data_IF_101440637947
#
_entry.id   IF_101440637947
#
_cell.length_a   1.000
_cell.length_b   1.000
_cell.length_c   1.000
_cell.angle_alpha   90.00
_cell.angle_beta   90.00
_cell.angle_gamma   90.00
#
_symmetry.space_group_name_H-M   'P 1'
#
loop_
_entity.id
_entity.type
_entity.pdbx_description
1 polymer ?
#
# COMPACT_ATOMS: atom_id res chain seq x y z
N UNK A 1 30.45 -6.17 -11.97
CA UNK A 1 29.85 -4.69 -11.41
C UNK A 1 29.33 -5.20 -10.43
N UNK A 2 29.58 -3.70 -9.06
CA UNK A 2 28.42 -4.18 -8.06
C UNK A 2 27.17 -4.44 -7.85
N UNK A 3 26.50 -5.30 -7.48
CA UNK A 3 24.85 -5.68 -7.19
C UNK A 3 24.49 -4.57 -6.87
N UNK A 4 22.86 -4.26 -7.27
CA UNK A 4 22.24 -3.30 -6.76
C UNK A 4 22.09 -3.53 -5.04
N UNK A 5 22.10 -4.82 -4.11
CA UNK A 5 22.18 -5.28 -2.98
C UNK A 5 23.30 -4.85 -1.94
N UNK A 6 24.54 -5.02 -2.73
CA UNK A 6 25.89 -4.68 -2.41
C UNK A 6 25.63 -3.20 -2.28
N UNK A 7 25.77 -2.45 -3.18
CA UNK A 7 25.47 -1.20 -3.15
C UNK A 7 24.76 -0.82 -2.16
N UNK A 8 23.54 -1.61 -1.60
CA UNK A 8 22.70 -1.05 -0.81
C UNK A 8 23.35 -1.21 0.95
N UNK A 9 23.82 -2.24 1.16
CA UNK A 9 24.48 -3.08 1.86
C UNK A 9 25.43 -1.58 2.36
N UNK A 10 26.67 -1.72 1.74
CA UNK A 10 27.53 -1.01 1.94
C UNK A 10 27.29 1.08 2.31
N UNK A 11 25.73 1.12 1.83
CA UNK A 11 25.31 2.23 2.15
C UNK A 11 25.54 3.07 3.94
N UNK A 12 25.59 4.11 4.40
CA UNK A 12 25.62 4.20 5.50
C UNK A 12 24.41 5.31 5.72
N UNK A 13 23.38 5.03 5.72
CA UNK A 13 22.08 5.54 6.17
C UNK A 13 21.99 6.55 6.97
N UNK A 14 21.67 7.84 7.43
CA UNK A 14 21.79 8.64 8.24
C UNK A 14 20.55 8.70 9.32
N UNK A 15 21.11 8.87 10.18
CA UNK A 15 19.57 8.76 10.86
C UNK A 15 18.12 9.50 11.18
N UNK A 16 16.92 8.83 10.75
CA UNK A 16 15.94 9.53 9.90
C UNK A 16 15.28 10.70 10.37
N UNK A 17 15.68 10.68 11.74
CA UNK A 17 15.21 12.46 12.52
C UNK A 17 16.26 13.28 11.80
N UNK A 18 17.39 13.27 10.95
CA UNK A 18 17.96 14.07 10.52
C UNK A 18 17.36 14.33 8.93
N UNK A 19 16.53 13.20 8.62
CA UNK A 19 15.92 13.36 6.78
C UNK A 19 14.77 13.89 7.26
N UNK A 20 14.16 13.79 8.65
CA UNK A 20 13.19 14.24 9.21
C UNK A 20 13.17 16.05 9.19
N UNK A 21 14.34 16.32 9.82
CA UNK A 21 14.54 18.04 10.06
C UNK A 21 14.62 18.44 8.79
N UNK A 22 15.39 18.37 7.63
CA UNK A 22 15.88 18.59 6.40
C UNK A 22 13.90 19.28 5.32
N UNK A 23 13.32 18.37 5.99
CA UNK A 23 12.04 18.80 5.78
C UNK A 23 11.22 19.86 6.73
N UNK A 24 11.83 19.75 8.13
CA UNK A 24 11.01 20.72 9.24
C UNK A 24 9.84 20.01 9.25
N UNK A 25 9.97 18.11 9.67
CA UNK A 25 9.08 17.83 10.57
C UNK A 25 9.49 17.61 11.82
N UNK A 26 9.01 18.08 12.89
CA UNK A 26 8.93 17.63 13.99
C UNK A 26 9.00 16.34 14.86
N UNK A 27 9.79 15.95 15.77
CA UNK A 27 10.32 14.71 16.40
C UNK A 27 8.97 13.60 16.85
N UNK A 28 8.33 15.21 17.52
CA UNK A 28 6.98 14.62 17.70
C UNK A 28 5.48 14.62 16.62
N UNK A 29 6.49 14.47 15.23
CA UNK A 29 5.44 14.38 14.34
C UNK A 29 6.10 13.11 13.54
N UNK A 30 7.02 12.68 13.93
CA UNK A 30 7.72 11.51 13.34
C UNK A 30 7.65 10.18 14.35
N UNK A 31 7.01 9.26 13.75
CA UNK A 31 7.54 7.35 14.48
C UNK A 31 8.56 7.12 13.79
N UNK A 32 9.36 6.87 14.40
CA UNK A 32 10.32 5.86 14.10
C UNK A 32 9.83 4.41 13.73
N UNK A 33 10.45 3.76 12.64
CA UNK A 33 10.73 2.05 12.47
C UNK A 33 11.75 2.09 12.90
N UNK A 34 12.34 1.68 13.58
CA UNK A 34 13.84 1.77 13.76
C UNK A 34 14.64 3.36 13.76
N UNK A 35 15.79 2.79 12.78
CA UNK A 35 16.38 4.20 12.90
C UNK A 35 16.93 4.94 11.89
N UNK A 36 16.53 4.64 10.88
CA UNK A 36 16.35 4.96 9.45
C UNK A 36 15.26 4.96 8.70
N UNK A 37 14.16 4.90 8.96
CA UNK A 37 12.78 4.68 8.31
C UNK A 37 11.90 5.27 9.55
N UNK A 38 10.48 5.72 8.93
CA UNK A 38 9.55 5.88 10.36
C UNK A 38 8.30 6.53 9.27
N UNK A 39 7.65 6.68 10.53
CA UNK A 39 6.26 7.15 9.62
C UNK A 39 5.95 9.13 10.09
N UNK A 40 5.37 9.35 8.98
CA UNK A 40 5.01 10.97 9.48
C UNK A 40 3.87 10.90 9.84
N UNK A 41 3.70 11.65 11.13
CA UNK A 41 1.88 11.51 11.67
C UNK A 41 0.88 12.43 11.27
N UNK A 42 -0.18 12.01 10.12
CA UNK A 42 -0.85 12.24 9.29
C UNK A 42 -2.03 13.54 10.04
N UNK A 43 -2.12 13.84 10.62
CA UNK A 43 -2.65 14.74 11.39
C UNK A 43 -2.12 16.36 11.09
N UNK A 44 -0.41 15.96 11.64
CA UNK A 44 0.52 17.63 11.46
C UNK A 44 0.43 17.44 10.03
N UNK A 45 0.55 16.35 9.56
CA UNK A 45 1.00 16.68 7.79
C UNK A 45 -0.09 17.25 7.23
N UNK A 46 -1.67 16.98 7.24
CA UNK A 46 -2.39 17.53 6.72
C UNK A 46 -2.67 18.90 7.14
N UNK A 47 -2.09 19.45 8.49
CA UNK A 47 -2.32 21.26 8.59
C UNK A 47 -1.31 21.78 7.68
N UNK A 48 -0.37 21.06 7.56
CA UNK A 48 0.71 22.02 6.57
C UNK A 48 0.53 22.71 5.41
N UNK A 49 0.77 24.11 4.96
CA UNK A 49 0.40 24.90 3.91
C UNK A 49 1.15 23.91 2.52
N UNK A 50 0.44 24.34 1.63
CA UNK A 50 0.74 23.58 0.43
C UNK A 50 1.53 25.60 -0.01
N UNK A 51 3.16 25.12 -0.52
CA UNK A 51 4.04 26.24 -0.25
C UNK A 51 3.84 26.60 -1.67
N UNK A 52 3.64 27.80 -2.19
CA UNK A 52 3.63 28.80 -3.38
C UNK A 52 4.76 28.33 -4.62
N UNK A 53 6.14 28.08 -4.12
CA UNK A 53 7.25 28.08 -4.49
C UNK A 53 7.03 25.87 -5.12
N UNK A 54 5.96 25.57 -4.54
CA UNK A 54 6.12 24.17 -4.69
C UNK A 54 5.82 23.60 -6.29
N UNK A 55 6.27 22.67 -6.77
CA UNK A 55 5.99 22.47 -7.97
C UNK A 55 5.97 20.42 -7.85
N UNK A 56 5.41 20.19 -9.00
CA UNK A 56 5.42 18.90 -8.97
C UNK A 56 5.52 18.29 -10.31
N UNK A 57 6.58 17.04 -10.44
CA UNK A 57 7.24 16.33 -11.32
C UNK A 57 6.92 15.21 -11.47
N UNK A 58 5.96 15.23 -12.53
CA UNK A 58 5.51 13.46 -12.71
C UNK A 58 6.45 12.79 -13.83
N UNK A 59 7.28 11.69 -13.45
CA UNK A 59 7.85 10.67 -14.35
C UNK A 59 7.45 10.13 -14.56
N UNK A 60 7.37 9.87 -15.83
CA UNK A 60 6.32 8.74 -16.76
C UNK A 60 7.35 8.00 -17.77
N UNK A 61 7.11 6.97 -18.31
CA UNK A 61 7.93 5.93 -19.44
C UNK A 61 7.26 6.27 -20.76
N UNK A 62 7.66 5.43 -21.97
CA UNK A 62 7.15 4.66 -23.07
C UNK A 62 6.53 3.65 -22.57
N UNK A 63 5.66 3.06 -23.43
CA UNK A 63 5.36 1.46 -22.88
C UNK A 63 6.65 0.36 -22.73
N UNK A 64 6.25 -0.16 -21.65
CA UNK A 64 7.20 -1.24 -20.87
C UNK A 64 7.68 -2.20 -22.36
N UNK A 65 9.16 -2.84 -22.18
CA UNK A 65 9.98 -3.59 -22.97
C UNK A 65 10.41 -4.50 -22.18
N UNK A 66 10.59 -5.55 -23.18
CA UNK A 66 11.96 -6.67 -22.14
C UNK A 66 13.21 -5.84 -21.81
N UNK A 67 13.52 -4.62 -22.35
CA UNK A 67 14.86 -3.98 -22.21
C UNK A 67 14.86 -3.16 -21.23
N UNK A 68 13.71 -2.86 -20.14
CA UNK A 68 13.88 -1.76 -18.65
C UNK A 68 13.96 -0.68 -19.41
N UNK A 69 13.78 0.29 -18.83
CA UNK A 69 13.16 1.50 -19.30
C UNK A 69 14.08 2.83 -17.83
N UNK A 70 13.94 1.88 -16.58
CA UNK A 70 14.71 2.47 -15.77
C UNK A 70 13.88 3.50 -15.02
N UNK A 71 12.57 4.00 -14.85
CA UNK A 71 11.81 4.72 -14.83
C UNK A 71 11.88 5.26 -13.11
N UNK A 72 11.37 4.38 -12.26
CA UNK A 72 12.36 4.33 -10.94
C UNK A 72 13.86 4.95 -10.56
N UNK A 73 14.30 4.40 -11.01
CA UNK A 73 16.55 4.81 -11.28
C UNK A 73 15.94 6.69 -11.72
N UNK A 74 15.54 6.90 -12.76
CA UNK A 74 15.53 8.30 -12.90
C UNK A 74 14.45 8.73 -12.14
N UNK A 75 13.58 8.38 -11.28
CA UNK A 75 12.64 9.21 -10.52
C UNK A 75 13.91 9.65 -9.49
N UNK A 76 14.77 8.55 -8.59
CA UNK A 76 15.72 8.38 -7.34
C UNK A 76 17.04 9.59 -7.74
N UNK A 77 17.50 9.62 -9.01
CA UNK A 77 18.36 10.05 -9.47
C UNK A 77 18.31 11.83 -10.13
N UNK A 78 17.01 11.79 -10.14
CA UNK A 78 16.16 13.56 -10.53
C UNK A 78 16.36 13.92 -9.21
N UNK A 79 15.48 13.39 -8.12
CA UNK A 79 15.38 13.61 -6.78
C UNK A 79 16.92 14.39 -6.52
N UNK A 80 18.00 13.27 -6.72
CA UNK A 80 18.87 13.43 -6.01
C UNK A 80 19.92 14.76 -6.72
N UNK A 81 19.87 14.56 -8.06
CA UNK A 81 20.26 15.74 -8.95
C UNK A 81 19.97 17.43 -8.34
N UNK A 82 18.49 17.29 -8.08
CA UNK A 82 17.98 18.53 -7.70
C UNK A 82 18.43 18.94 -6.25
N UNK A 83 18.34 17.93 -5.80
CA UNK A 83 19.02 18.37 -4.48
C UNK A 83 20.54 18.95 -4.17
N UNK A 84 21.25 18.20 -4.86
CA UNK A 84 22.43 18.27 -5.06
C UNK A 84 22.89 19.72 -5.71
N UNK A 85 21.95 20.20 -6.27
CA UNK A 85 21.87 22.15 -7.22
C UNK A 85 20.90 22.69 -6.16
N UNK A 86 20.84 22.32 -4.79
CA UNK A 86 20.21 23.08 -3.75
C UNK A 86 19.13 23.40 -3.85
N UNK A 87 18.42 22.32 -4.24
CA UNK A 87 16.48 22.47 -4.65
C UNK A 87 16.27 21.62 -2.95
N UNK A 88 15.14 22.22 -2.68
CA UNK A 88 14.30 21.67 -2.09
C UNK A 88 13.13 20.83 -2.55
N UNK A 89 13.33 19.44 -2.23
CA UNK A 89 13.38 18.05 -2.93
C UNK A 89 12.97 17.00 -1.95
N UNK A 90 11.56 16.05 -2.18
CA UNK A 90 11.89 15.14 -1.38
C UNK A 90 11.08 13.76 -2.98
N UNK A 91 11.23 12.82 -3.09
CA UNK A 91 10.50 11.91 -4.12
C UNK A 91 9.54 11.17 -3.33
N UNK A 92 8.54 10.45 -3.99
CA UNK A 92 7.46 9.92 -3.81
C UNK A 92 7.37 8.40 -4.54
N UNK A 93 7.55 7.46 -4.15
CA UNK A 93 7.63 5.92 -4.78
C UNK A 93 6.42 5.09 -4.26
N UNK A 94 5.99 3.83 -4.95
CA UNK A 94 4.82 3.23 -3.94
C UNK A 94 5.91 2.24 -3.97
N UNK A 95 5.12 1.44 -2.63
CA UNK A 95 5.91 0.09 -1.88
C UNK A 95 5.73 -0.57 -2.62
N UNK A 96 6.49 -1.72 -3.16
CA UNK A 96 6.65 -2.83 -3.86
C UNK A 96 5.41 -4.20 -2.68
N UNK A 97 5.03 -5.31 -3.71
CA UNK A 97 4.15 -6.20 -3.19
C UNK A 97 5.47 -6.76 -2.88
N UNK A 98 5.20 -7.55 -1.73
CA UNK A 98 5.79 -8.84 -1.36
C UNK A 98 6.19 -10.17 -2.04
N UNK A 99 4.98 -10.63 -2.44
CA UNK A 99 4.61 -12.08 -3.53
C UNK A 99 6.11 -11.86 -4.64
N UNK A 100 6.21 -10.96 -5.32
CA UNK A 100 7.15 -10.79 -6.23
C UNK A 100 8.46 -10.60 -5.75
N UNK A 101 8.82 -10.59 -4.95
CA UNK A 101 10.05 -10.68 -4.44
C UNK A 101 10.92 -12.03 -4.20
N UNK A 102 9.63 -12.83 -3.63
CA UNK A 102 10.37 -14.50 -3.46
C UNK A 102 10.14 -15.09 -4.98
N UNK A 103 9.62 -14.49 -6.40
CA UNK A 103 9.50 -14.87 -7.54
C UNK A 103 10.47 -14.36 -8.29
N UNK A 104 10.65 -13.88 -9.17
CA UNK A 104 11.38 -13.21 -10.81
C UNK A 104 11.71 -11.94 -10.47
N UNK A 105 10.97 -11.10 -9.91
CA UNK A 105 10.91 -9.37 -9.97
C UNK A 105 11.81 -9.01 -8.72
N UNK A 106 12.98 -9.01 -8.60
CA UNK A 106 13.93 -7.77 -7.89
C UNK A 106 13.61 -6.84 -7.80
N UNK A 107 13.66 -5.41 -6.54
CA UNK A 107 14.10 -4.62 -6.38
C UNK A 107 12.87 -3.67 -6.69
N UNK A 108 12.16 -2.59 -6.34
CA UNK A 108 11.40 -1.88 -6.88
C UNK A 108 11.84 -0.58 -6.62
N UNK A 109 12.86 -0.05 -5.70
CA UNK A 109 13.45 0.73 -5.05
C UNK A 109 14.41 2.03 -6.01
N UNK A 110 14.64 1.94 -7.02
CA UNK A 110 16.15 2.31 -8.30
C UNK A 110 16.79 0.95 -8.47
N UNK A 111 17.86 1.63 -9.13
CA UNK A 111 18.87 0.50 -9.07
C UNK A 111 20.56 1.40 -9.53
N UNK A 112 21.67 0.58 -9.00
CA UNK A 112 22.67 0.99 -9.24
C UNK A 112 22.93 1.92 -7.60
N UNK A 113 22.81 3.44 -8.31
CA UNK A 113 23.88 4.47 -7.23
C UNK A 113 22.44 5.58 -7.20
N UNK A 114 21.60 4.86 -7.45
CA UNK A 114 20.31 5.76 -7.57
C UNK A 114 19.10 5.29 -7.08
N UNK A 115 19.13 4.88 -5.52
CA UNK A 115 17.99 3.72 -4.92
C UNK A 115 17.61 4.47 -4.18
N UNK A 116 16.59 3.90 -3.20
CA UNK A 116 15.99 4.50 -1.88
C UNK A 116 16.18 3.06 -0.75
N UNK A 117 17.06 3.04 0.18
CA UNK A 117 17.05 2.81 1.32
C UNK A 117 16.34 2.85 2.92
N UNK A 118 16.21 2.00 3.30
CA UNK A 118 16.38 0.41 3.07
C UNK A 118 15.83 -0.12 2.31
N UNK A 119 16.73 -0.82 1.24
CA UNK A 119 15.93 -1.79 -0.19
C UNK A 119 15.38 -3.00 0.81
N UNK A 120 15.74 -3.64 1.78
CA UNK A 120 15.80 -5.11 2.12
C UNK A 120 14.23 -5.17 3.35
N UNK A 121 14.27 -3.62 3.85
CA UNK A 121 12.76 -3.74 4.05
C UNK A 121 11.84 -2.91 3.70
N UNK A 122 12.25 -2.27 2.38
CA UNK A 122 11.13 -2.06 1.55
C UNK A 122 10.72 -3.00 0.84
N UNK A 123 11.30 -3.97 0.72
CA UNK A 123 10.60 -5.32 -0.03
C UNK A 123 10.39 -6.31 0.32
N UNK A 124 10.52 -6.24 1.83
CA UNK A 124 10.13 -6.92 2.74
C UNK A 124 8.36 -7.04 3.06
N UNK A 125 8.32 -6.62 4.39
CA UNK A 125 6.98 -6.14 5.73
C UNK A 125 7.08 -4.74 5.65
N UNK A 126 8.54 -3.99 5.38
CA UNK A 126 8.62 -2.46 5.37
C UNK A 126 7.78 -1.93 6.64
N UNK A 127 6.89 -1.06 6.78
CA UNK A 127 6.23 -0.06 8.13
C UNK A 127 4.79 -1.49 8.42
N UNK A 128 4.46 -2.48 7.69
CA UNK A 128 3.22 -3.01 7.29
C UNK A 128 1.88 -2.60 6.78
N UNK A 129 2.10 -1.85 5.98
CA UNK A 129 0.78 -1.01 5.41
C UNK A 129 0.34 -2.52 4.37
N UNK A 130 1.18 -2.77 3.56
CA UNK A 130 0.11 -3.98 3.05
C UNK A 130 -0.43 -5.16 3.67
N UNK A 131 0.48 -5.02 4.92
CA UNK A 131 -0.32 -6.52 6.30
C UNK A 131 -1.51 -5.76 6.56
N UNK A 132 -1.69 -4.10 7.05
CA UNK A 132 -2.64 -3.77 7.42
C UNK A 132 -4.24 -3.60 5.96
N UNK A 133 -3.71 -3.43 4.77
CA UNK A 133 -4.60 -3.51 3.70
C UNK A 133 -4.92 -4.72 3.69
N UNK A 134 -4.19 -5.89 3.76
CA UNK A 134 -4.82 -7.18 3.80
C UNK A 134 -5.30 -7.46 4.63
N UNK A 135 -5.35 -7.19 6.26
CA UNK A 135 -6.41 -7.93 7.08
C UNK A 135 -7.66 -6.85 7.03
N UNK A 136 -7.77 -5.81 6.22
CA UNK A 136 -9.08 -4.58 6.02
C UNK A 136 -9.41 -5.65 5.29
N UNK A 137 -8.91 -6.14 3.89
CA UNK A 137 -9.42 -6.35 3.20
C UNK A 137 -10.04 -8.24 3.53
N UNK A 138 -9.71 -8.86 4.21
CA UNK A 138 -9.87 -10.34 4.88
C UNK A 138 -11.04 -10.34 5.88
N UNK A 139 -10.86 -8.99 6.21
CA UNK A 139 -11.89 -8.99 7.85
C UNK A 139 -13.19 -8.24 6.61
N UNK A 140 -13.24 -7.63 5.57
CA UNK A 140 -14.60 -7.85 5.23
C UNK A 140 -15.17 -8.63 4.44
N UNK A 141 -13.74 -9.72 3.96
CA UNK A 141 -14.76 -10.88 3.78
C UNK A 141 -15.17 -11.69 4.68
N UNK A 142 -14.41 -11.66 5.70
CA UNK A 142 -15.17 -12.65 6.92
C UNK A 142 -16.30 -11.92 7.31
N UNK A 143 -16.83 -10.43 7.38
CA UNK A 143 -17.92 -10.38 8.07
C UNK A 143 -19.05 -10.08 6.74
N UNK A 144 -18.79 -10.74 5.59
CA UNK A 144 -20.00 -10.67 4.46
C UNK A 144 -20.22 -12.38 4.53
N UNK A 145 -19.35 -13.35 4.82
CA UNK A 145 -19.42 -14.56 5.03
C UNK A 145 -19.89 -15.41 6.94
N UNK A 146 -20.10 -14.16 7.49
CA UNK A 146 -20.51 -14.30 8.62
C UNK A 146 -21.81 -13.82 9.26
N UNK A 147 -22.25 -12.51 7.90
CA UNK A 147 -23.08 -12.06 7.93
C UNK A 147 -24.32 -13.12 7.09
N UNK A 148 -23.93 -13.67 5.97
CA UNK A 148 -24.48 -14.62 5.52
C UNK A 148 -25.28 -16.13 6.23
N UNK A 149 -23.81 -16.44 7.15
CA UNK A 149 -24.33 -17.48 8.22
C UNK A 149 -25.59 -17.30 9.14
N UNK A 150 -25.47 -15.63 9.87
CA UNK A 150 -26.17 -15.59 10.77
C UNK A 150 -27.59 -14.72 10.46
N UNK A 151 -27.81 -15.65 9.23
CA UNK A 151 -29.37 -15.40 8.95
C UNK A 151 -29.42 -14.46 7.37
N UNK A 152 -28.31 -14.04 7.19
CA UNK A 152 -28.37 -13.42 5.67
C UNK A 152 -29.92 -12.42 5.53
N UNK A 153 -29.83 -11.12 6.33
CA UNK A 153 -30.74 -10.33 6.59
C UNK A 153 -30.91 -9.26 5.11
N UNK A 154 -29.57 -9.38 4.56
CA UNK A 154 -29.77 -8.24 3.38
C UNK A 154 -29.76 -9.09 2.10
N UNK A 155 -30.36 -10.18 2.46
CA UNK A 155 -30.57 -11.42 1.34
C UNK A 155 -29.67 -11.15 0.23
N UNK A 156 -28.25 -11.98 0.49
CA UNK A 156 -27.13 -11.58 -0.31
C UNK A 156 -27.36 -13.12 -1.37
N UNK A 157 -26.90 -13.17 -2.51
CA UNK A 157 -27.14 -13.96 -3.17
C UNK A 157 -25.36 -14.66 -3.16
N UNK A 158 -24.94 -15.89 -2.79
CA UNK A 158 -23.91 -16.13 -2.44
C UNK A 158 -23.05 -16.62 -3.73
N UNK A 159 -23.89 -16.40 -5.38
CA UNK A 159 -23.26 -16.58 -6.28
C UNK A 159 -23.09 -15.39 -7.07
N UNK A 160 -23.21 -14.18 -6.34
CA UNK A 160 -23.12 -12.61 -6.95
C UNK A 160 -22.38 -12.12 -5.79
N UNK A 161 -21.38 -13.02 -5.08
CA UNK A 161 -20.68 -11.89 -4.14
C UNK A 161 -19.32 -11.54 -5.10
N UNK A 162 -18.67 -10.52 -5.06
CA UNK A 162 -17.43 -9.66 -6.15
C UNK A 162 -16.64 -9.98 -5.33
N UNK A 163 -16.48 -9.08 -3.91
CA UNK A 163 -15.73 -9.22 -2.91
C UNK A 163 -14.87 -10.81 -2.84
N UNK A 164 -13.55 -10.47 -3.38
CA UNK A 164 -12.60 -11.51 -2.89
C UNK A 164 -11.74 -11.04 -1.64
N UNK A 165 -10.88 -12.27 -1.19
CA UNK A 165 -9.95 -12.26 -0.10
C UNK A 165 -8.69 -11.84 -0.93
N UNK A 166 -7.21 -11.40 -0.09
CA UNK A 166 -5.96 -11.04 -0.63
C UNK A 166 -5.08 -11.51 -0.04
N UNK A 167 -4.01 -12.12 -0.34
CA UNK A 167 -3.12 -12.68 0.40
C UNK A 167 -1.56 -11.99 -0.83
N UNK A 168 -0.65 -11.38 0.13
CA UNK A 168 0.53 -10.97 -0.50
C UNK A 168 1.77 -12.01 -0.95
N UNK A 169 1.23 -13.26 -1.58
CA UNK A 169 1.86 -14.18 -2.02
C UNK A 169 1.74 -14.42 -3.32
N UNK A 170 2.18 -14.86 -4.37
CA UNK A 170 2.54 -15.42 -5.88
C UNK A 170 1.53 -17.04 -5.60
N UNK A 171 0.97 -16.35 -5.30
CA UNK A 171 -0.04 -18.35 -4.82
C UNK A 171 -1.36 -18.20 -6.02
N UNK A 172 -0.86 -18.93 -7.17
CA UNK A 172 -1.64 -19.34 -8.01
C UNK A 172 -2.97 -20.72 -7.74
N UNK A 173 -2.73 -21.08 -7.35
CA UNK A 173 -3.76 -22.18 -6.64
C UNK A 173 -5.00 -21.66 -5.81
N UNK A 174 -4.43 -20.40 -5.16
CA UNK A 174 -6.01 -19.62 -4.82
C UNK A 174 -6.72 -18.85 -5.15
N UNK A 175 -6.57 -18.40 -6.83
CA UNK A 175 -7.50 -17.95 -8.00
C UNK A 175 -8.97 -18.19 -7.88
N UNK A 176 -9.38 -20.08 -8.16
CA UNK A 176 -10.70 -19.88 -7.58
C UNK A 176 -10.94 -21.19 -6.83
N UNK A 177 -11.48 -21.21 -5.74
CA UNK A 177 -11.88 -21.91 -4.71
C UNK A 177 -13.06 -22.17 -4.39
N UNK A 178 -13.66 -23.24 -3.40
CA UNK A 178 -14.91 -23.61 -3.09
C UNK A 178 -14.47 -23.01 -1.62
N UNK A 179 -15.18 -22.06 -0.64
CA UNK A 179 -15.17 -21.76 0.71
C UNK A 179 -16.33 -22.64 1.48
N UNK A 180 -16.56 -22.37 2.79
CA UNK A 180 -17.42 -22.70 3.61
C UNK A 180 -18.00 -24.39 3.52
N UNK A 181 -16.86 -25.01 3.44
CA UNK A 181 -17.32 -26.75 3.67
C UNK A 181 -17.09 -27.34 4.77
N UNK A 182 -18.16 -28.42 4.83
CA UNK A 182 -17.57 -28.84 6.36
C UNK A 182 -18.95 -28.99 7.20
N UNK A 183 -20.18 -29.01 6.57
CA UNK A 183 -21.32 -28.89 7.19
C UNK A 183 -21.89 -27.84 7.98
N UNK A 184 -23.06 -27.67 8.53
CA UNK A 184 -23.65 -26.48 8.89
C UNK A 184 -23.05 -25.80 10.30
N UNK A 185 -22.31 -25.71 10.60
CA UNK A 185 -20.97 -25.35 11.52
C UNK A 185 -20.32 -23.93 10.87
N UNK A 186 -20.09 -24.01 9.44
CA UNK A 186 -18.85 -23.94 8.87
C UNK A 186 -19.22 -22.52 8.18
N UNK A 187 -20.13 -22.51 7.53
CA UNK A 187 -21.72 -21.47 6.67
C UNK A 187 -22.01 -22.41 5.33
N UNK A 188 -22.09 -21.01 4.21
CA UNK A 188 -22.38 -21.76 3.27
C UNK A 188 -21.72 -21.68 1.81
N UNK A 189 -21.66 -22.97 1.30
CA UNK A 189 -20.50 -22.98 0.00
C UNK A 189 -20.89 -22.31 -1.24
N UNK A 190 -19.70 -21.91 -1.14
CA UNK A 190 -19.41 -20.48 -2.35
C UNK A 190 -18.27 -20.76 -3.53
N UNK A 191 -18.49 -20.27 -4.17
CA UNK A 191 -17.41 -19.91 -5.12
C UNK A 191 -16.55 -18.48 -4.77
N UNK A 192 -14.96 -18.52 -4.52
CA UNK A 192 -14.75 -17.54 -4.19
C UNK A 192 -12.98 -17.43 -4.76
N UNK A 193 -12.14 -16.37 -4.38
CA UNK A 193 -10.83 -16.71 -4.36
C UNK A 193 -10.42 -15.78 -4.15
N UNK A 194 -8.49 -15.94 -4.55
CA UNK A 194 -7.74 -14.50 -3.82
C UNK A 194 -6.97 -14.02 -5.07
N UNK A 195 -7.04 -12.78 -5.39
CA UNK A 195 -6.39 -11.50 -5.24
C UNK A 195 -4.94 -11.54 -5.09
N UNK A 196 -3.50 -10.95 -5.35
CA UNK A 196 -2.63 -10.15 -4.57
C UNK A 196 -3.31 -8.82 -3.65
N UNK A 197 -2.46 -8.75 -2.61
CA UNK A 197 -2.96 -7.70 -1.69
C UNK A 197 -3.03 -6.26 -2.34
N UNK A 198 -1.80 -6.01 -3.61
CA UNK A 198 -1.75 -4.60 -4.07
C UNK A 198 -3.08 -4.72 -5.14
N UNK A 199 -3.76 -5.14 -5.41
CA UNK A 199 -4.76 -4.94 -6.46
C UNK A 199 -6.34 -4.82 -5.80
N UNK A 200 -6.40 -5.40 -4.46
CA UNK A 200 -7.49 -5.02 -3.56
C UNK A 200 -8.06 -3.63 -3.86
N UNK A 201 -9.37 -3.31 -4.22
CA UNK A 201 -10.39 -1.92 -4.33
C UNK A 201 -9.66 -1.27 -3.07
N UNK A 202 -9.47 -1.84 -1.86
CA UNK A 202 -8.60 -1.35 -0.58
C UNK A 202 -7.86 -0.29 -0.83
N UNK A 203 -6.82 -1.00 -1.25
CA UNK A 203 -5.32 -0.44 -1.97
C UNK A 203 -5.45 0.72 -2.85
N UNK A 204 -6.52 1.02 -3.68
CA UNK A 204 -6.91 2.29 -4.36
C UNK A 204 -7.49 3.16 -3.59
N UNK A 205 -8.32 3.08 -2.70
CA UNK A 205 -9.48 3.58 -2.18
C UNK A 205 -7.72 4.64 -0.83
N UNK A 206 -7.23 3.48 -0.42
CA UNK A 206 -5.88 4.09 0.75
C UNK A 206 -4.96 5.02 -0.25
N UNK A 207 -4.55 4.87 -1.58
CA UNK A 207 -4.15 5.96 -2.30
C UNK A 207 -4.13 6.86 -2.85
N UNK A 208 -6.00 6.91 -2.64
CA UNK A 208 -6.69 8.35 -2.92
C UNK A 208 -7.39 8.96 -2.00
N UNK A 209 -7.64 7.99 -0.81
CA UNK A 209 -8.09 8.80 0.59
C UNK A 209 -7.13 10.10 1.02
N UNK A 210 -7.73 10.99 1.36
CA UNK A 210 -7.35 12.27 1.57
C UNK A 210 -6.74 12.67 3.26
N UNK A 211 -7.71 12.09 3.86
CA UNK A 211 -7.76 11.88 5.20
C UNK A 211 -8.29 10.53 5.82
N UNK A 212 -8.43 10.40 7.23
CA UNK A 212 -9.24 9.34 7.95
C UNK A 212 -10.56 9.25 7.94
N UNK A 213 -11.07 10.13 7.63
CA UNK A 213 -12.76 9.90 7.27
C UNK A 213 -12.83 9.94 5.84
N UNK A 214 -12.40 10.41 4.99
CA UNK A 214 -12.70 9.98 3.35
C UNK A 214 -12.07 8.60 3.14
N UNK A 215 -10.86 8.33 4.10
CA UNK A 215 -11.00 6.63 3.81
C UNK A 215 -11.97 6.04 4.31
N UNK A 216 -12.76 6.12 5.62
CA UNK A 216 -13.69 5.34 5.88
C UNK A 216 -15.21 5.60 5.01
N UNK A 217 -15.35 6.83 4.83
CA UNK A 217 -16.44 6.80 3.60
C UNK A 217 -16.33 6.37 2.83
N UNK A 218 -14.80 6.01 1.79
CA UNK A 218 -14.42 5.24 0.14
C UNK A 218 -15.20 3.28 1.11
N UNK A 219 -14.46 3.51 1.82
CA UNK A 219 -14.39 2.06 2.49
C UNK A 219 -16.21 1.64 2.52
N UNK A 220 -16.90 2.40 3.69
CA UNK A 220 -18.57 2.55 2.91
C UNK A 220 -18.87 2.02 1.92
N UNK A 221 -18.71 2.66 1.13
CA UNK A 221 -18.92 2.63 -0.20
C UNK A 221 -18.69 1.74 -1.57
N UNK A 222 -17.60 0.47 -0.80
CA UNK A 222 -17.43 -0.57 -1.52
C UNK A 222 -18.55 -1.36 -1.96
N UNK A 223 -18.58 -1.88 -2.71
CA UNK A 223 -19.59 -2.71 -3.15
C UNK A 223 -19.20 -4.40 -3.20
N UNK A 224 -19.53 -4.79 -2.21
CA UNK A 224 -18.97 -6.56 -1.97
C UNK A 224 -19.73 -7.41 -2.54
N UNK A 225 -21.13 -7.55 -2.84
CA UNK A 225 -22.22 -8.47 -2.92
C UNK A 225 -23.30 -7.71 -3.94
N UNK A 226 -24.12 -8.46 -4.58
CA UNK A 226 -25.70 -8.11 -4.67
C UNK A 226 -26.28 -9.16 -4.06
N UNK A 227 -28.03 -8.91 -4.06
CA UNK A 227 -29.15 -9.59 -3.35
C UNK A 227 -29.58 -10.43 -4.53
N UNK A 228 -30.31 -11.32 -4.42
CA UNK A 228 -31.35 -12.45 -5.25
C UNK A 228 -32.01 -10.88 -6.04
N UNK A 229 -32.42 -9.91 -5.83
CA UNK A 229 -33.48 -8.71 -6.47
C UNK A 229 -31.89 -7.70 -7.38
N UNK A 230 -31.02 -7.94 -7.00
CA UNK A 230 -30.02 -7.32 -8.14
C UNK A 230 -29.48 -5.90 -7.10
N UNK A 231 -29.78 -6.12 -6.07
CA UNK A 231 -29.68 -4.71 -5.69
C UNK A 231 -28.02 -4.81 -5.24
N UNK A 232 -27.42 -4.01 -4.76
CA UNK A 232 -25.79 -3.63 -4.25
C UNK A 232 -26.08 -3.84 -3.17
N UNK A 233 -25.41 -4.62 -2.48
CA UNK A 233 -24.67 -4.44 -1.19
C UNK A 233 -23.67 -3.58 -0.67
N UNK A 234 -23.37 -3.40 0.27
CA UNK A 234 -22.02 -2.28 0.43
C UNK A 234 -21.47 -2.67 1.74
N UNK A 235 -20.11 -2.68 1.97
CA UNK A 235 -19.68 -2.80 3.14
C UNK A 235 -20.54 -2.12 4.48
N UNK A 236 -21.07 -0.52 4.05
CA UNK A 236 -21.51 0.10 5.27
C UNK A 236 -23.27 -0.63 5.83
N UNK A 237 -23.55 -1.63 4.54
CA UNK A 237 -24.88 -2.36 4.87
C UNK A 237 -24.25 -3.49 6.24
N UNK A 238 -23.01 -3.91 5.79
CA UNK A 238 -22.56 -4.96 6.67
C UNK A 238 -21.71 -3.97 8.10
N UNK A 239 -21.98 -2.83 8.27
CA UNK A 239 -21.29 -2.55 8.89
C UNK A 239 -20.11 -1.81 9.34
N UNK A 240 -18.86 -2.46 8.33
CA UNK A 240 -17.46 -2.62 8.14
C UNK A 240 -16.49 -1.31 8.17
N UNK A 241 -17.30 -0.41 8.00
CA UNK A 241 -16.64 0.88 7.67
C UNK A 241 -15.43 1.45 8.80
N UNK A 242 -16.31 1.33 9.83
CA UNK A 242 -15.18 1.87 11.44
C UNK A 242 -14.09 0.98 11.40
N UNK A 243 -14.06 -0.78 11.57
CA UNK A 243 -13.58 -1.82 11.74
C UNK A 243 -12.39 -1.71 10.82
N UNK A 244 -12.90 -1.41 9.46
CA UNK A 244 -11.72 -1.33 8.16
C UNK A 244 -11.27 -0.06 8.27
N UNK A 245 -11.34 0.93 8.49
CA UNK A 245 -10.86 2.29 9.16
C UNK A 245 -9.57 2.10 10.41
N UNK A 246 -10.37 1.33 11.47
CA UNK A 246 -9.17 1.31 13.00
C UNK A 246 -7.89 0.49 12.02
N UNK A 247 -8.19 -0.53 11.30
CA UNK A 247 -6.96 -1.61 11.15
C UNK A 247 -6.15 -0.87 10.05
N UNK A 248 -6.57 0.22 9.51
CA UNK A 248 -5.47 0.55 8.63
C UNK A 248 -5.10 2.36 8.85
N UNK A 249 -5.56 2.63 10.47
CA UNK A 249 -5.19 4.25 10.82
C UNK A 249 -3.90 4.43 10.81
N UNK A 250 -2.95 3.29 11.48
CA UNK A 250 -1.30 3.77 11.38
C UNK A 250 -0.78 3.62 10.05
N UNK A 251 -1.64 2.93 9.05
CA UNK A 251 -0.79 2.46 7.79
C UNK A 251 -1.37 3.74 6.91
N UNK A 252 -1.96 4.47 7.36
CA UNK A 252 -2.39 5.22 6.53
C UNK A 252 -1.46 7.07 6.71
N UNK A 253 -0.80 6.60 7.45
CA UNK A 253 0.54 7.72 7.54
C UNK A 253 1.74 7.50 6.59
N UNK A 254 2.11 8.46 6.19
CA UNK A 254 3.11 8.07 5.02
C UNK A 254 4.65 7.96 5.59
N UNK A 255 5.58 7.02 5.05
CA UNK A 255 6.73 6.22 5.36
C UNK A 255 7.81 7.02 4.82
N UNK A 256 8.25 7.34 5.85
CA UNK A 256 9.80 8.33 5.15
C UNK A 256 10.70 7.61 5.13
N UNK A 257 11.83 7.25 4.69
CA UNK A 257 12.94 6.79 3.84
C UNK A 257 13.83 7.99 3.08
N UNK A 258 15.02 7.21 2.61
CA UNK A 258 15.84 8.03 2.29
C UNK A 258 16.46 7.59 0.38
N UNK A 259 17.22 8.46 0.23
CA UNK A 259 18.28 7.45 -1.00
C UNK A 259 19.43 7.44 -0.43
N UNK A 260 20.37 7.10 -1.24
CA UNK A 260 21.36 6.85 -0.91
C UNK A 260 22.10 7.77 -0.76
N UNK A 261 21.91 9.37 -1.43
CA UNK A 261 22.54 10.59 -1.00
C UNK A 261 21.80 11.15 0.05
N UNK A 262 21.08 10.30 0.61
CA UNK A 262 20.58 10.88 1.51
C UNK A 262 19.14 11.81 1.41
N UNK A 263 18.76 12.05 0.30
CA UNK A 263 17.61 12.75 -0.42
C UNK A 263 16.03 12.25 0.70
N UNK A 264 14.97 12.92 1.08
CA UNK A 264 14.04 12.61 1.29
C UNK A 264 13.12 11.99 0.55
N UNK A 265 13.15 10.61 1.08
CA UNK A 265 12.08 9.74 0.47
C UNK A 265 10.73 9.29 0.60
N UNK A 266 9.69 9.50 0.22
CA UNK A 266 8.19 8.71 0.66
C UNK A 266 7.41 7.57 -0.43
N UNK A 267 7.20 6.26 0.56
CA UNK A 267 6.95 4.64 0.05
C UNK A 267 5.75 4.97 0.58
N UNK A 268 4.70 4.67 -0.28
CA UNK A 268 3.38 5.07 0.72
C UNK A 268 2.34 4.59 -0.54
N UNK A 269 1.69 3.38 -0.27
CA UNK A 269 0.97 2.49 -1.27
C UNK A 269 1.48 2.07 -2.52
N UNK A 270 0.52 1.42 -3.26
CA UNK A 270 1.42 0.57 -4.41
C UNK A 270 -0.18 -0.39 -4.97
N UNK A 271 -0.88 0.26 -5.48
CA UNK A 271 -1.96 -0.34 -6.64
C UNK A 271 -1.61 -0.56 -7.94
N UNK A 272 -1.95 -1.81 -8.11
CA UNK A 272 -1.88 -2.04 -9.74
C UNK A 272 -2.33 -0.73 -10.77
N UNK A 273 -1.90 -0.60 -12.16
CA UNK A 273 -1.92 0.26 -12.84
C UNK A 273 -2.58 -0.46 -14.20
N UNK A 274 -3.34 -1.05 -14.64
CA UNK A 274 -4.00 -1.71 -15.73
C UNK A 274 -5.13 -1.35 -15.61
#
# INVERSE_FOLDING_TARGET
MTSDIEIAQAATPRPIAQIADELKIPETSLEPYGRIKGKVNLNWLLKQPIRDSARMILVTAISPTPAGEGKTTTTVGLGDALKHIGKDVAICLREPSLGPVFGMKGGAAGGGYAQVIPMEDINLHFNGDLHAIGVANNLLAALLDNHIHHGNVLDIDVRRVTWKRVLDMNDRALRDITVSLGGPGNGYPRQDGFDIVVASEIMAIFCLATDLDDLKARLGRIVVAYTRDRQPVTAADLKAEGALTAVLKDALAPNLVQTLEGTPAFVHGGPFAN
#
